data_IF_040577532922
#
_entry.id   IF_040577532922
#
_cell.length_a   1.000
_cell.length_b   1.000
_cell.length_c   1.000
_cell.angle_alpha   90.00
_cell.angle_beta   90.00
_cell.angle_gamma   90.00
#
_symmetry.space_group_name_H-M   'P 1'
#
loop_
_entity.id
_entity.type
_entity.pdbx_description
1 polymer ?
#
# COMPACT_ATOMS: atom_id res chain seq x y z
N UNK A 1 -14.04 -1.85 8.82
CA UNK A 1 -12.44 -1.58 8.09
C UNK A 1 -12.07 -2.37 8.09
N UNK A 2 -11.62 -3.16 6.93
CA UNK A 2 -11.12 -4.22 6.62
C UNK A 2 -9.76 -3.98 6.56
N UNK A 3 -8.90 -4.76 6.73
CA UNK A 3 -6.80 -5.26 6.72
C UNK A 3 -6.32 -5.70 5.90
N UNK A 4 -5.85 -5.03 4.92
CA UNK A 4 -4.98 -5.41 4.04
C UNK A 4 -3.33 -5.83 4.50
N UNK A 5 -3.45 -6.92 3.87
CA UNK A 5 -1.67 -7.63 4.35
C UNK A 5 -0.60 -7.50 2.77
N UNK A 6 0.23 -6.56 3.51
CA UNK A 6 0.99 -6.59 1.87
C UNK A 6 1.62 -7.39 1.70
N UNK A 7 1.88 -8.92 0.60
CA UNK A 7 2.16 -9.33 0.11
C UNK A 7 3.73 -9.38 -0.43
N UNK A 8 3.70 -8.56 -1.02
CA UNK A 8 4.87 -7.81 -1.96
C UNK A 8 4.91 -6.75 -2.35
N UNK A 9 6.47 -6.12 -2.31
CA UNK A 9 6.54 -4.78 -2.43
C UNK A 9 6.82 -4.84 -4.12
N UNK A 10 6.15 -4.15 -4.86
CA UNK A 10 6.77 -4.05 -6.30
C UNK A 10 7.07 -3.09 -7.11
N UNK A 11 7.59 -2.16 -6.17
CA UNK A 11 8.37 -0.81 -6.96
C UNK A 11 8.77 -0.21 -5.62
N UNK A 12 9.91 -0.02 -5.86
CA UNK A 12 10.85 0.40 -4.05
C UNK A 12 9.96 2.06 -4.17
N UNK A 13 10.23 2.46 -2.86
CA UNK A 13 10.01 3.90 -2.55
C UNK A 13 10.67 5.06 -3.34
N UNK A 14 9.76 5.99 -3.89
CA UNK A 14 10.30 6.65 -5.01
C UNK A 14 9.66 8.01 -4.55
N UNK A 15 10.36 9.18 -4.34
CA UNK A 15 9.66 10.64 -3.86
C UNK A 15 9.03 11.17 -5.38
N UNK A 16 7.87 11.80 -4.86
CA UNK A 16 6.96 12.20 -6.31
C UNK A 16 6.63 13.63 -5.65
N UNK A 17 7.34 14.78 -6.69
CA UNK A 17 7.49 15.93 -6.46
C UNK A 17 5.97 16.59 -6.65
N UNK A 18 4.94 15.94 -7.39
CA UNK A 18 3.51 16.78 -7.62
C UNK A 18 2.73 16.50 -6.33
N UNK A 19 2.71 15.24 -5.62
CA UNK A 19 2.17 15.16 -4.36
C UNK A 19 3.00 15.81 -2.84
N UNK A 20 4.47 15.70 -3.29
CA UNK A 20 4.92 15.88 -2.04
C UNK A 20 5.32 14.74 -1.45
N UNK A 21 5.04 13.65 -1.83
CA UNK A 21 5.10 12.50 -1.12
C UNK A 21 5.94 11.35 -1.23
N UNK A 22 6.51 10.59 -0.79
CA UNK A 22 6.69 9.19 -0.96
C UNK A 22 5.88 8.23 -1.73
N UNK A 23 5.79 7.67 -2.91
CA UNK A 23 4.87 6.45 -2.87
C UNK A 23 5.58 5.35 -3.29
N UNK A 24 5.07 4.11 -2.79
CA UNK A 24 5.77 2.69 -2.85
C UNK A 24 3.95 1.67 -3.71
N UNK A 25 4.54 1.14 -4.42
CA UNK A 25 3.42 0.05 -5.02
C UNK A 25 3.26 -1.57 -4.44
N UNK A 26 2.57 -2.06 -3.99
CA UNK A 26 2.78 -3.11 -3.40
C UNK A 26 1.31 -4.23 -4.01
N UNK A 27 1.65 -5.29 -3.87
CA UNK A 27 0.30 -6.03 -3.83
C UNK A 27 0.16 -6.70 -2.61
N UNK A 28 -1.35 -6.90 -2.25
CA UNK A 28 -1.69 -7.09 -1.07
C UNK A 28 -2.63 -7.66 -1.36
N UNK A 29 -2.90 -8.48 -0.15
CA UNK A 29 -4.10 -9.92 0.33
C UNK A 29 -4.89 -9.27 1.11
N UNK A 30 -6.33 -9.18 0.68
CA UNK A 30 -7.73 -8.57 1.97
C UNK A 30 -7.44 -9.58 2.57
N UNK A 31 -9.01 -9.36 4.14
CA UNK A 31 -9.46 -10.57 4.74
C UNK A 31 -10.24 -11.47 3.89
N UNK A 32 -10.72 -11.59 2.81
CA UNK A 32 -11.50 -12.33 1.95
C UNK A 32 -10.56 -13.10 1.08
N UNK A 33 -9.35 -13.08 0.76
CA UNK A 33 -8.40 -13.39 -0.34
C UNK A 33 -8.66 -13.04 -1.56
N UNK A 34 -8.66 -11.76 -1.96
CA UNK A 34 -8.69 -10.88 -2.63
C UNK A 34 -7.06 -10.56 -3.04
N UNK A 35 -6.38 -10.26 -4.16
CA UNK A 35 -5.16 -10.04 -4.37
C UNK A 35 -5.27 -9.08 -5.60
N UNK A 36 -4.75 -7.94 -5.38
CA UNK A 36 -4.63 -6.80 -5.90
C UNK A 36 -3.46 -5.75 -5.85
N UNK A 37 -3.10 -5.04 -6.26
CA UNK A 37 -2.08 -4.06 -6.53
C UNK A 37 -2.34 -2.72 -5.96
N UNK A 38 -1.64 -2.11 -4.89
CA UNK A 38 -2.07 -0.66 -5.02
C UNK A 38 -0.61 0.19 -4.77
N UNK A 39 -0.90 1.25 -4.88
CA UNK A 39 -0.12 2.88 -4.62
C UNK A 39 -0.79 3.42 -3.46
N UNK A 40 0.59 2.88 -2.20
CA UNK A 40 0.66 3.98 -0.95
C UNK A 40 1.51 5.19 -1.28
N UNK A 41 0.51 6.39 -0.33
CA UNK A 41 1.27 7.74 -0.27
C UNK A 41 1.84 7.66 1.10
N UNK A 42 3.22 7.96 1.82
CA UNK A 42 3.70 8.33 2.79
C UNK A 42 4.59 9.98 2.92
N UNK A 43 4.53 10.65 3.94
CA UNK A 43 5.37 11.65 4.03
C UNK A 43 6.48 11.34 3.87
N UNK A 44 7.33 10.68 4.69
CA UNK A 44 8.56 10.54 5.22
C UNK A 44 9.34 9.25 4.24
N UNK A 45 10.44 8.88 3.48
CA UNK A 45 11.32 7.70 2.81
C UNK A 45 10.93 6.64 3.95
N UNK A 46 11.16 7.19 4.89
CA UNK A 46 11.88 6.09 5.91
C UNK A 46 10.07 5.26 6.62
N UNK A 47 8.76 6.17 6.45
CA UNK A 47 7.79 5.21 6.71
C UNK A 47 7.74 4.38 5.11
N UNK A 48 7.72 5.02 3.87
CA UNK A 48 8.31 3.99 2.61
C UNK A 48 8.79 3.15 2.88
N UNK A 49 10.10 2.96 3.51
CA UNK A 49 10.77 1.99 3.72
C UNK A 49 10.41 0.73 4.21
N UNK A 50 9.76 1.52 5.68
CA UNK A 50 8.65 0.63 6.34
C UNK A 50 7.89 -0.53 5.82
N UNK A 51 7.03 -0.22 4.52
CA UNK A 51 5.74 -1.01 4.07
C UNK A 51 6.86 -2.31 3.15
N UNK A 52 6.73 -3.47 4.16
CA UNK A 52 6.98 -4.39 3.38
C UNK A 52 6.54 -5.27 3.77
N UNK A 53 6.36 -6.72 3.23
CA UNK A 53 5.46 -8.06 3.34
C UNK A 53 5.35 -8.42 4.60
N UNK A 54 3.85 -8.38 5.20
CA UNK A 54 3.26 -8.39 6.16
C UNK A 54 3.33 -6.90 6.80
N UNK A 55 3.25 -5.74 6.16
CA UNK A 55 2.65 -4.66 6.86
C UNK A 55 1.23 -4.50 6.35
N UNK A 56 0.81 -4.19 7.19
CA UNK A 56 -0.82 -4.00 7.31
C UNK A 56 -1.55 -2.80 7.41
N UNK A 57 -2.45 -2.31 6.75
CA UNK A 57 -2.88 -0.97 5.68
C UNK A 57 -4.63 -0.97 5.53
N UNK A 58 -5.10 0.19 6.05
CA UNK A 58 -6.59 -0.01 5.87
C UNK A 58 -7.23 -0.07 4.29
N UNK A 59 -7.97 -1.16 3.99
CA UNK A 59 -8.51 -1.30 2.72
C UNK A 59 -10.71 -0.40 2.90
N UNK A 60 -10.77 0.65 2.20
CA UNK A 60 -12.22 0.42 1.99
C UNK A 60 -12.51 -0.64 1.17
N UNK A 61 -13.79 -1.56 1.71
CA UNK A 61 -14.81 -2.30 1.19
C UNK A 61 -15.21 -1.51 -0.33
N UNK A 62 -14.81 -1.88 -1.30
CA UNK A 62 -15.48 -1.70 -2.36
C UNK A 62 -16.59 -2.00 -2.12
N UNK A 63 -17.77 -1.07 -1.98
CA UNK A 63 -19.61 -1.17 -2.40
C UNK A 63 -19.33 -1.01 -3.74
N UNK A 64 -19.62 -2.41 -3.99
CA UNK A 64 -20.19 -2.52 -5.78
C UNK A 64 -20.95 -1.93 -5.20
N UNK A 65 -22.00 -1.07 -6.22
CA UNK A 65 -23.23 -0.15 -5.95
C UNK A 65 -23.62 -0.32 -7.62
#
# INVERSE_FOLDING_TARGET
MRIATVIEVTSPPKFNPKEGLWEIRVSYKDPENNHDTKTLFVKTEGDARAIRKGFTFPVKGVSER
#
